data_IF_196856306386
#
_entry.id   IF_196856306386
#
_cell.length_a   1.000
_cell.length_b   1.000
_cell.length_c   1.000
_cell.angle_alpha   90.00
_cell.angle_beta   90.00
_cell.angle_gamma   90.00
#
_symmetry.space_group_name_H-M   'P 1'
#
loop_
_entity.id
_entity.type
_entity.pdbx_description
1 polymer ?
#
# COMPACT_ATOMS: atom_id res chain seq x y z
N UNK A 1 17.17 5.20 21.08
CA UNK A 1 15.67 4.59 21.33
C UNK A 1 14.89 5.48 20.52
N UNK A 2 14.84 6.90 20.62
CA UNK A 2 13.93 7.73 19.70
C UNK A 2 13.94 7.78 17.93
N UNK A 3 15.58 7.19 18.07
CA UNK A 3 15.32 6.90 15.77
C UNK A 3 14.66 5.52 15.86
N UNK A 4 14.54 4.82 16.86
CA UNK A 4 13.96 3.55 16.26
C UNK A 4 12.66 3.68 16.26
N UNK A 5 11.64 4.18 17.21
CA UNK A 5 10.74 5.10 17.21
C UNK A 5 10.13 5.49 16.37
N UNK A 6 10.73 6.57 16.03
CA UNK A 6 10.66 7.44 14.79
C UNK A 6 10.42 6.90 13.34
N UNK A 7 11.57 6.10 13.59
CA UNK A 7 11.50 5.15 11.88
C UNK A 7 10.41 3.94 12.03
N UNK A 8 10.23 3.38 13.19
CA UNK A 8 8.84 2.23 13.10
C UNK A 8 7.25 3.04 13.02
N UNK A 9 7.05 4.99 13.44
CA UNK A 9 5.96 5.26 13.18
C UNK A 9 5.74 5.58 11.46
N UNK A 10 7.44 5.74 10.48
CA UNK A 10 7.70 5.66 8.95
C UNK A 10 6.97 4.95 8.57
N UNK A 11 7.71 3.62 9.15
CA UNK A 11 7.46 2.14 8.31
C UNK A 11 5.54 1.59 8.67
N UNK A 12 4.96 1.82 9.91
CA UNK A 12 3.54 1.58 9.63
C UNK A 12 2.82 2.37 8.70
N UNK A 13 3.11 3.65 8.74
CA UNK A 13 2.18 4.70 8.35
C UNK A 13 2.98 4.68 6.44
N UNK A 14 3.88 3.34 6.47
CA UNK A 14 4.16 4.16 4.81
C UNK A 14 3.04 3.95 3.92
N UNK A 15 3.41 5.08 2.71
CA UNK A 15 2.15 5.07 2.08
C UNK A 15 0.82 5.25 2.14
N UNK A 16 0.61 5.17 3.47
CA UNK A 16 -0.59 5.70 3.80
C UNK A 16 -1.56 7.13 3.78
N UNK A 17 -0.23 7.82 3.98
CA UNK A 17 -0.87 9.40 3.78
C UNK A 17 -1.82 9.83 4.70
N UNK A 18 -1.58 9.32 6.06
CA UNK A 18 -2.40 9.82 7.32
C UNK A 18 -1.68 11.34 7.79
N UNK A 19 -2.89 11.79 7.57
CA UNK A 19 -2.82 13.92 8.00
C UNK A 19 -2.45 13.65 9.45
N UNK A 20 -3.01 12.91 10.30
CA UNK A 20 -2.71 12.92 11.46
C UNK A 20 -0.83 12.18 12.13
N UNK A 21 -0.25 11.34 11.30
CA UNK A 21 0.97 10.92 11.60
C UNK A 21 1.61 11.90 10.73
N UNK A 22 1.56 12.70 9.74
CA UNK A 22 2.47 13.49 8.76
C UNK A 22 2.54 14.70 9.65
N UNK A 23 1.74 15.12 10.72
CA UNK A 23 1.08 16.37 11.36
C UNK A 23 2.25 15.95 12.25
N UNK A 24 2.12 15.14 13.23
CA UNK A 24 3.02 14.71 14.26
C UNK A 24 4.61 14.35 14.06
N UNK A 25 4.85 14.14 12.52
CA UNK A 25 6.17 14.08 12.06
C UNK A 25 6.62 15.31 11.96
N UNK A 26 5.98 16.20 11.30
CA UNK A 26 6.29 17.40 11.22
C UNK A 26 6.51 18.35 12.39
N UNK A 27 5.82 18.19 13.55
CA UNK A 27 6.07 18.45 15.10
C UNK A 27 7.46 18.07 15.33
N UNK A 28 7.82 16.71 15.21
CA UNK A 28 8.96 16.22 15.45
C UNK A 28 10.05 16.53 14.92
N UNK A 29 10.14 16.71 13.58
CA UNK A 29 10.93 17.35 13.05
C UNK A 29 11.53 19.06 13.35
N UNK A 30 10.64 20.12 13.83
CA UNK A 30 10.71 21.07 14.24
C UNK A 30 11.77 21.37 15.65
N UNK A 31 11.00 19.80 16.93
CA UNK A 31 11.71 19.53 18.54
C UNK A 31 13.21 19.27 17.81
N UNK A 32 13.65 18.18 16.84
CA UNK A 32 14.43 17.87 16.59
C UNK A 32 15.85 18.09 15.87
N UNK A 33 15.36 19.60 14.99
CA UNK A 33 16.07 20.78 14.35
C UNK A 33 17.56 21.41 14.41
N UNK A 34 17.82 20.82 15.77
CA UNK A 34 19.17 21.04 16.59
C UNK A 34 19.98 19.84 15.69
N UNK A 35 19.19 18.23 15.65
CA UNK A 35 20.03 17.18 15.69
C UNK A 35 20.37 16.85 14.54
N UNK A 36 21.40 16.70 13.86
CA UNK A 36 21.45 16.17 11.87
C UNK A 36 20.86 14.89 11.89
N UNK A 37 21.40 14.35 13.15
CA UNK A 37 20.69 12.44 13.04
C UNK A 37 19.92 12.67 13.36
N UNK A 38 18.81 13.27 14.41
CA UNK A 38 17.82 12.67 14.41
C UNK A 38 16.73 13.11 13.52
N UNK A 39 17.08 14.64 12.83
CA UNK A 39 16.49 15.08 11.75
C UNK A 39 16.69 14.23 10.33
N UNK A 40 17.83 13.54 10.18
CA UNK A 40 17.73 12.64 9.10
C UNK A 40 16.64 11.75 9.05
N UNK A 41 16.58 11.25 10.38
CA UNK A 41 15.78 9.71 10.45
C UNK A 41 13.96 10.17 10.41
N UNK A 42 13.58 11.68 11.13
CA UNK A 42 12.23 12.34 10.94
C UNK A 42 12.02 12.52 9.39
N UNK A 43 12.85 12.82 8.70
CA UNK A 43 12.78 12.85 6.95
C UNK A 43 12.56 11.21 6.48
N UNK A 44 13.20 10.83 6.49
CA UNK A 44 13.19 9.06 6.25
C UNK A 44 11.32 8.59 6.22
N UNK A 45 11.48 8.83 7.77
CA UNK A 45 9.61 8.69 8.42
C UNK A 45 8.69 9.17 7.67
N UNK A 46 9.16 10.51 6.99
CA UNK A 46 8.29 11.70 6.32
C UNK A 46 7.86 10.86 5.31
N UNK A 47 9.31 10.68 4.59
CA UNK A 47 9.51 10.36 3.27
C UNK A 47 8.58 9.13 3.11
N UNK A 48 8.70 8.31 3.95
CA UNK A 48 7.81 6.55 3.88
C UNK A 48 6.59 6.92 3.94
N UNK A 49 6.15 7.60 4.91
CA UNK A 49 4.61 8.15 4.67
C UNK A 49 4.14 8.38 3.42
N UNK A 50 4.89 9.48 2.82
CA UNK A 50 4.17 9.65 1.05
C UNK A 50 4.82 8.98 0.16
N UNK A 51 5.28 7.98 0.61
CA UNK A 51 5.78 6.88 -0.62
C UNK A 51 4.97 6.99 -1.35
N UNK A 52 5.59 7.18 -3.00
CA UNK A 52 4.68 6.99 -4.16
C UNK A 52 3.68 8.29 -3.91
N UNK A 53 3.71 9.36 -3.29
CA UNK A 53 2.65 10.23 -3.07
C UNK A 53 1.43 9.56 -2.64
N UNK A 54 1.45 7.98 -1.59
CA UNK A 54 0.56 7.68 -1.23
C UNK A 54 0.01 6.25 -2.19
N UNK A 55 0.44 6.26 -3.47
CA UNK A 55 -0.06 5.18 -3.80
C UNK A 55 0.90 3.33 -3.69
N UNK A 56 2.17 3.78 -3.35
CA UNK A 56 2.64 3.01 -2.70
C UNK A 56 2.89 2.70 -1.26
N UNK A 57 2.62 1.23 -1.22
CA UNK A 57 3.08 1.20 0.46
C UNK A 57 4.12 -0.22 0.60
N UNK A 58 4.08 -0.44 1.87
CA UNK A 58 5.33 -1.82 2.10
C UNK A 58 4.50 -2.57 2.71
N UNK A 59 4.13 -3.71 2.21
CA UNK A 59 3.68 -4.86 2.49
C UNK A 59 4.94 -6.25 1.68
N UNK A 60 4.72 -7.36 2.05
CA UNK A 60 5.34 -8.55 2.21
C UNK A 60 3.97 -9.30 1.35
N UNK A 61 2.84 -9.23 1.67
CA UNK A 61 1.67 -9.86 1.31
C UNK A 61 1.23 -8.93 0.12
N UNK A 62 1.10 -10.11 -1.03
CA UNK A 62 0.42 -10.09 -2.18
C UNK A 62 -1.19 -10.57 -2.43
N UNK A 63 -1.86 -10.36 -3.38
CA UNK A 63 -2.69 -11.27 -4.04
C UNK A 63 -3.76 -11.37 -3.30
N UNK A 64 -4.43 -10.14 -2.34
CA UNK A 64 -5.07 -10.24 -1.33
C UNK A 64 -4.87 -10.69 0.05
N UNK A 65 -3.80 -10.49 0.44
CA UNK A 65 -2.72 -10.64 1.78
C UNK A 65 -3.10 -12.99 1.34
N UNK A 66 -2.82 -13.45 0.60
CA UNK A 66 -2.98 -14.62 0.34
C UNK A 66 -1.24 -15.31 0.06
N UNK A 67 -0.88 -14.56 -0.30
CA UNK A 67 0.70 -15.23 -0.87
C UNK A 67 1.99 -14.22 -0.18
N UNK A 68 2.36 -15.15 0.40
CA UNK A 68 3.49 -13.97 1.81
C UNK A 68 5.01 -14.35 0.03
N UNK A 69 5.54 -13.01 -0.12
CA UNK A 69 6.97 -12.83 -1.19
C UNK A 69 8.21 -12.98 0.30
N UNK A 70 8.84 -14.28 -0.10
CA UNK A 70 10.01 -13.39 0.56
C UNK A 70 11.09 -13.09 0.23
N UNK A 71 10.87 -12.54 -0.68
CA UNK A 71 11.92 -11.46 -1.44
C UNK A 71 11.71 -10.49 -0.64
N UNK A 72 10.27 -10.32 -0.49
CA UNK A 72 9.82 -8.57 0.34
C UNK A 72 10.23 -8.44 1.87
N UNK A 73 9.92 -9.99 2.61
CA UNK A 73 9.83 -10.48 3.79
C UNK A 73 11.26 -10.03 3.73
N UNK A 74 12.14 -10.24 3.43
CA UNK A 74 13.67 -10.28 3.55
C UNK A 74 14.37 -9.61 3.65
N UNK A 75 13.71 -8.10 2.41
CA UNK A 75 13.95 -7.02 2.26
C UNK A 75 13.70 -6.17 4.02
N UNK A 76 12.13 -6.43 4.24
CA UNK A 76 11.90 -5.81 5.48
C UNK A 76 12.84 -6.04 6.52
N UNK A 77 13.15 -7.00 6.95
CA UNK A 77 13.54 -7.79 7.72
C UNK A 77 15.17 -7.10 7.70
N UNK A 78 15.84 -7.11 6.74
CA UNK A 78 17.23 -6.59 6.84
C UNK A 78 17.16 -5.66 6.91
N UNK A 79 16.31 -4.40 6.98
CA UNK A 79 16.02 -3.62 7.69
C UNK A 79 16.01 -3.19 9.42
N UNK A 80 14.95 -4.16 9.01
CA UNK A 80 14.55 -3.91 11.03
C UNK A 80 16.13 -4.50 11.64
N UNK A 81 16.65 -5.95 11.28
CA UNK A 81 17.65 -5.93 11.59
C UNK A 81 19.05 -4.88 11.74
N UNK A 82 19.04 -4.10 10.64
CA UNK A 82 19.97 -2.90 10.60
C UNK A 82 19.56 -2.25 11.32
N UNK A 83 18.73 -1.64 11.99
CA UNK A 83 18.23 -0.66 12.39
C UNK A 83 18.21 -1.30 14.36
N UNK A 84 18.83 -2.29 14.62
CA UNK A 84 19.84 -3.12 16.03
C UNK A 84 20.78 -1.91 16.40
N UNK A 85 21.53 -1.37 15.38
CA UNK A 85 22.86 -0.69 15.84
C UNK A 85 22.09 0.50 14.82
N UNK A 86 21.34 1.22 15.00
CA UNK A 86 21.16 2.32 14.04
C UNK A 86 22.78 3.43 13.82
N UNK A 87 23.49 3.77 14.85
CA UNK A 87 24.28 4.72 14.83
C UNK A 87 25.60 3.92 14.19
N UNK A 88 26.13 2.91 14.16
CA UNK A 88 27.19 2.87 13.67
C UNK A 88 26.41 2.23 12.22
N UNK A 89 25.65 1.40 11.65
CA UNK A 89 25.10 1.13 10.45
C UNK A 89 24.64 1.72 9.83
N UNK A 90 23.14 2.62 10.17
CA UNK A 90 22.38 3.35 9.46
C UNK A 90 23.02 5.10 9.37
N UNK A 91 22.99 5.40 9.90
CA UNK A 91 23.60 7.15 10.27
C UNK A 91 25.37 6.88 9.95
N UNK A 92 25.94 5.77 9.69
CA UNK A 92 27.55 5.65 10.13
C UNK A 92 27.94 5.55 8.39
N UNK A 93 28.29 3.94 8.19
CA UNK A 93 28.34 4.00 6.37
C UNK A 93 27.63 3.45 5.59
N UNK A 94 26.57 2.39 6.21
CA UNK A 94 25.57 2.01 5.37
C UNK A 94 23.74 2.75 4.90
N UNK A 95 24.09 3.66 5.08
CA UNK A 95 22.48 4.49 4.34
C UNK A 95 21.91 3.58 3.33
N UNK A 96 22.83 3.41 2.93
CA UNK A 96 21.99 2.53 1.11
C UNK A 96 21.43 1.01 2.12
N UNK A 97 21.63 0.68 3.10
CA UNK A 97 20.46 -0.56 3.48
C UNK A 97 19.47 -0.26 3.46
N UNK A 98 18.84 0.90 3.78
CA UNK A 98 17.61 1.41 3.57
C UNK A 98 16.86 1.25 1.77
N UNK A 99 17.28 0.62 0.86
CA UNK A 99 17.50 0.66 -0.33
C UNK A 99 16.48 -0.50 -0.27
N UNK A 100 17.19 -1.51 0.67
CA UNK A 100 16.32 -2.96 0.71
C UNK A 100 14.55 -3.35 1.04
N UNK A 101 14.29 -1.89 1.40
CA UNK A 101 12.82 -1.31 1.20
C UNK A 101 12.46 -1.50 0.10
N UNK A 102 13.14 -1.14 -1.32
CA UNK A 102 12.51 -1.39 -2.53
C UNK A 102 11.41 -2.61 -2.87
N UNK A 103 12.70 -4.06 -2.27
CA UNK A 103 11.82 -4.94 -2.60
C UNK A 103 10.54 -5.25 -1.80
N UNK A 104 9.95 -4.23 -1.06
CA UNK A 104 8.75 -4.52 -0.71
C UNK A 104 7.94 -3.50 -0.88
N UNK A 105 8.33 -2.59 -1.89
CA UNK A 105 7.38 -1.57 -2.20
C UNK A 105 6.39 -1.84 -3.52
N UNK A 106 5.22 -1.77 -2.93
CA UNK A 106 3.82 -2.46 -4.21
C UNK A 106 3.19 -1.77 -3.91
N UNK A 107 2.23 -1.40 -5.21
CA UNK A 107 1.12 -0.59 -5.67
C UNK A 107 0.04 -0.93 -5.15
N UNK A 108 -0.81 0.28 -4.58
CA UNK A 108 -2.15 -0.07 -3.78
C UNK A 108 -2.87 0.64 -4.65
N UNK A 109 -2.93 1.37 -5.60
CA UNK A 109 -3.76 1.95 -6.62
C UNK A 109 -4.19 0.11 -7.50
N UNK A 110 -5.61 0.72 -7.69
CA UNK A 110 -6.41 -0.41 -8.61
C UNK A 110 -6.70 0.62 -9.69
N UNK A 111 -5.61 0.38 -10.77
CA UNK A 111 -6.28 0.97 -12.32
C UNK A 111 -6.84 -0.60 -13.29
N UNK A 112 -7.56 -0.02 -13.87
CA UNK A 112 -8.18 -0.89 -14.92
C UNK A 112 -7.87 -0.46 -16.42
N UNK A 113 -7.64 -2.14 -17.29
CA UNK A 113 -7.07 -1.37 -18.94
C UNK A 113 -8.39 -2.45 -19.44
N UNK A 114 -7.98 -1.95 -20.36
CA UNK A 114 -8.90 -3.14 -21.73
C UNK A 114 -8.17 -3.53 -22.45
N UNK A 115 -8.01 -4.56 -23.35
CA UNK A 115 -7.97 -6.26 -23.49
C UNK A 115 -6.48 -4.76 -24.83
N UNK A 116 -6.57 -4.01 -24.93
CA UNK A 116 -5.63 -2.88 -26.06
C UNK A 116 -4.20 -2.36 -25.01
N UNK A 117 -4.60 -2.71 -23.75
CA UNK A 117 -3.92 -1.90 -22.39
C UNK A 117 -4.46 -0.08 -22.45
N UNK A 118 -5.40 0.05 -23.26
CA UNK A 118 -5.88 1.33 -23.04
C UNK A 118 -6.26 1.53 -21.13
N UNK A 119 -6.27 2.64 -20.90
CA UNK A 119 -6.89 2.83 -19.77
C UNK A 119 -8.12 2.86 -19.62
N UNK A 120 -9.07 2.41 -18.90
CA UNK A 120 -10.83 2.35 -19.17
C UNK A 120 -11.06 2.57 -17.91
N UNK A 121 -11.78 3.76 -17.68
CA UNK A 121 -12.43 3.84 -16.15
C UNK A 121 -13.39 3.29 -16.26
N UNK A 122 -13.68 2.37 -14.96
CA UNK A 122 -14.80 1.66 -14.86
C UNK A 122 -15.21 1.67 -13.31
N UNK A 123 -16.67 1.97 -13.31
CA UNK A 123 -17.30 1.88 -11.69
C UNK A 123 -17.02 0.28 -10.99
N UNK A 124 -16.26 0.79 -9.57
CA UNK A 124 -16.20 0.03 -8.70
C UNK A 124 -16.65 0.41 -7.10
N UNK A 125 -16.75 -0.92 -6.88
CA UNK A 125 -17.73 -0.58 -5.63
C UNK A 125 -16.41 -1.16 -4.44
N UNK A 126 -15.98 -0.10 -3.44
CA UNK A 126 -14.33 0.12 -2.66
C UNK A 126 -15.21 -0.36 -0.80
N UNK A 127 -14.96 -1.63 -0.11
CA UNK A 127 -15.37 -1.96 0.83
C UNK A 127 -14.72 -2.69 1.61
N UNK A 128 -14.91 -3.35 2.85
CA UNK A 128 -14.06 -3.84 4.15
C UNK A 128 -13.99 -5.85 3.11
N UNK A 129 -12.87 -6.29 3.10
CA UNK A 129 -12.93 -7.50 2.93
C UNK A 129 -13.70 -8.46 3.57
N UNK A 130 -14.98 -9.19 3.63
CA UNK A 130 -16.02 -10.08 4.06
C UNK A 130 -15.49 -11.39 3.20
N UNK A 131 -15.37 -12.67 4.51
CA UNK A 131 -15.54 -13.96 4.04
C UNK A 131 -16.67 -14.56 3.44
N UNK A 132 -16.78 -15.41 2.28
CA UNK A 132 -17.92 -15.21 1.94
C UNK A 132 -18.95 -16.94 1.79
N UNK A 133 -17.53 -17.66 2.82
CA UNK A 133 -18.21 -18.67 3.30
C UNK A 133 -19.20 -18.78 4.51
N UNK A 134 -20.61 -19.69 4.18
CA UNK A 134 -22.09 -19.02 4.67
C UNK A 134 -22.82 -18.22 4.05
N UNK A 135 -22.38 -17.25 3.46
CA UNK A 135 -24.14 -16.34 2.72
C UNK A 135 -24.32 -17.07 1.38
N UNK A 136 -25.51 -16.76 1.56
CA UNK A 136 -26.64 -17.16 0.89
C UNK A 136 -27.03 -16.61 -0.34
N UNK A 137 -27.17 -17.01 -1.67
CA UNK A 137 -27.32 -16.52 -2.94
C UNK A 137 -25.94 -16.27 -3.83
N UNK A 138 -25.72 -14.88 -4.07
CA UNK A 138 -25.10 -14.56 -4.60
C UNK A 138 -23.95 -13.88 -3.92
N UNK A 139 -22.74 -14.23 -3.76
CA UNK A 139 -22.02 -14.08 -2.04
C UNK A 139 -21.04 -13.15 -2.66
N UNK A 140 -21.00 -11.53 -2.05
CA UNK A 140 -20.50 -10.67 -1.87
C UNK A 140 -19.10 -10.29 -1.07
N UNK A 141 -17.96 -10.11 -1.50
CA UNK A 141 -16.48 -10.15 -0.89
C UNK A 141 -16.17 -8.78 -0.16
N UNK A 142 -17.30 -7.95 -0.39
CA UNK A 142 -17.41 -6.26 0.02
C UNK A 142 -17.69 -6.26 0.67
N UNK A 143 -18.06 -5.40 2.14
CA UNK A 143 -18.89 -4.47 3.11
C UNK A 143 -19.24 -3.26 2.14
N UNK A 144 -20.41 -2.87 1.65
CA UNK A 144 -20.95 -1.17 1.36
C UNK A 144 -21.09 -1.47 0.08
N UNK A 145 -21.91 0.28 -0.07
CA UNK A 145 -22.25 -0.24 -1.70
C UNK A 145 -21.37 1.69 -2.45
N UNK A 146 -20.67 2.24 -1.81
CA UNK A 146 -20.10 3.01 -2.13
C UNK A 146 -19.25 2.81 -3.68
N UNK A 147 -19.98 3.44 -5.13
CA UNK A 147 -19.50 3.50 -5.99
C UNK A 147 -17.97 4.61 -6.46
N UNK A 148 -17.33 4.43 -6.78
CA UNK A 148 -16.32 4.86 -7.02
C UNK A 148 -15.52 4.79 -8.78
N UNK A 149 -15.14 5.44 -9.09
CA UNK A 149 -14.31 5.08 -10.71
C UNK A 149 -13.19 5.32 -10.66
N UNK A 150 -12.97 4.25 -11.36
CA UNK A 150 -10.94 3.57 -11.65
C UNK A 150 -9.94 4.92 -12.23
N UNK A 151 -9.30 5.19 -11.77
CA UNK A 151 -8.57 4.57 -11.11
C UNK A 151 -8.40 5.12 -8.92
N UNK A 152 -8.36 3.68 -8.43
CA UNK A 152 -9.09 4.08 -7.07
C UNK A 152 -7.94 3.69 -5.85
N UNK A 153 -7.63 4.41 -5.15
CA UNK A 153 -6.92 3.71 -4.38
C UNK A 153 -7.33 2.88 -2.77
N UNK A 154 -7.67 1.99 -2.53
CA UNK A 154 -7.81 0.80 -1.70
C UNK A 154 -7.36 1.41 -0.26
N UNK A 155 -8.11 1.38 0.57
CA UNK A 155 -7.35 0.96 1.71
C UNK A 155 -6.77 -0.16 2.39
N UNK A 156 -6.18 -0.11 3.41
CA UNK A 156 -5.86 -1.48 4.51
C UNK A 156 -7.13 -2.40 4.95
N UNK A 157 -7.20 -3.02 4.17
CA UNK A 157 -8.19 -4.25 4.55
C UNK A 157 -9.52 -3.91 3.90
N UNK A 158 -9.32 -2.98 2.55
CA UNK A 158 -10.68 -3.01 2.07
C UNK A 158 -9.98 -3.83 0.11
N UNK A 159 -11.43 -3.88 -0.11
CA UNK A 159 -11.44 -4.71 -1.62
C UNK A 159 -12.38 -3.90 -2.42
N UNK A 160 -12.02 -4.33 -3.46
CA UNK A 160 -13.33 -3.57 -4.58
C UNK A 160 -13.53 -5.23 -5.65
N UNK A 161 -14.42 -4.49 -5.86
CA UNK A 161 -15.49 -5.46 -6.63
C UNK A 161 -15.76 -4.26 -7.79
N UNK A 162 -16.61 -5.04 -9.48
CA UNK A 162 -16.86 -4.21 -10.06
C UNK A 162 -18.38 -4.09 -9.81
N UNK A 163 -18.99 -2.70 -10.04
CA UNK A 163 -20.31 -2.37 -10.10
C UNK A 163 -21.39 -2.52 -10.98
N UNK A 164 -20.63 -2.84 -12.33
CA UNK A 164 -21.65 -3.24 -13.37
C UNK A 164 -20.91 -4.69 -14.06
N UNK A 165 -22.17 -5.10 -14.96
CA UNK A 165 -21.17 -6.59 -15.37
C UNK A 165 -21.03 -6.07 -16.83
N UNK A 166 -20.72 -5.24 -17.18
CA UNK A 166 -20.63 -4.51 -18.47
C UNK A 166 -18.98 -4.93 -18.78
N UNK A 167 -18.14 -5.76 -18.15
CA UNK A 167 -16.94 -5.95 -18.01
C UNK A 167 -16.74 -7.29 -17.12
N UNK A 168 -15.79 -8.21 -17.53
CA UNK A 168 -15.15 -9.22 -16.93
C UNK A 168 -14.02 -8.94 -17.11
N UNK A 169 -13.35 -9.20 -15.55
CA UNK A 169 -11.91 -9.04 -15.32
C UNK A 169 -11.31 -10.27 -15.02
N UNK A 170 -10.31 -9.96 -15.75
CA UNK A 170 -9.27 -11.55 -15.95
C UNK A 170 -8.86 -12.54 -15.05
N UNK A 171 -8.58 -11.39 -13.50
CA UNK A 171 -8.03 -11.99 -12.77
C UNK A 171 -9.18 -12.28 -11.71
N UNK A 172 -9.51 -12.85 -10.40
CA UNK A 172 -10.39 -12.49 -10.07
C UNK A 172 -10.45 -11.67 -8.01
N UNK A 173 -9.20 -11.19 -8.37
CA UNK A 173 -8.72 -10.42 -7.49
C UNK A 173 -8.50 -9.23 -7.85
N UNK A 174 -9.13 -7.94 -7.42
CA UNK A 174 -9.21 -6.64 -7.91
C UNK A 174 -8.29 -5.51 -7.45
N UNK A 175 -6.97 -6.00 -7.73
CA UNK A 175 -5.53 -4.99 -6.65
C UNK A 175 -4.66 -4.54 -7.58
N UNK A 176 -4.19 -3.39 -7.63
CA UNK A 176 -3.75 -3.08 -8.46
C UNK A 176 -3.60 -3.20 -10.01
N UNK A 177 -3.11 -3.59 -10.99
CA UNK A 177 -3.39 -3.27 -12.53
C UNK A 177 -4.21 -4.73 -12.99
N UNK A 178 -5.64 -4.09 -13.23
CA UNK A 178 -6.53 -5.39 -13.61
C UNK A 178 -6.80 -5.12 -15.02
N UNK A 179 -6.62 -6.41 -15.96
CA UNK A 179 -7.46 -6.03 -17.45
C UNK A 179 -8.51 -6.56 -17.28
N UNK A 180 -9.78 -5.81 -17.94
CA UNK A 180 -10.92 -5.94 -18.03
C UNK A 180 -11.27 -6.42 -19.68
N UNK A 181 -11.95 -7.64 -19.76
CA UNK A 181 -12.95 -7.92 -20.86
C UNK A 181 -14.12 -7.49 -21.16
N UNK A 182 -14.51 -6.95 -22.03
CA UNK A 182 -15.66 -6.63 -22.41
C UNK A 182 -16.62 -8.27 -22.49
N UNK A 183 -18.04 -7.66 -21.81
CA UNK A 183 -18.85 -9.01 -21.37
C UNK A 183 -19.62 -9.01 -22.70
N UNK A 184 -19.75 -10.48 -23.34
CA UNK A 184 -19.85 -11.10 -24.50
C UNK A 184 -21.75 -11.47 -24.40
N UNK A 185 -22.49 -11.63 -23.32
CA UNK A 185 -23.58 -11.88 -23.16
C UNK A 185 -24.28 -10.24 -22.75
N UNK A 186 -23.20 -9.66 -22.48
CA UNK A 186 -23.89 -8.06 -21.79
C UNK A 186 -25.22 -7.53 -22.35
N UNK A 187 -26.07 -7.21 -22.28
CA UNK A 187 -27.62 -6.26 -22.35
C UNK A 187 -27.59 -5.60 -22.25
N UNK A 188 -27.80 -4.27 -22.92
CA UNK A 188 -27.85 -2.97 -22.18
C UNK A 188 -29.10 -2.64 -21.32
#
# INVERSE_FOLDING_TARGET
VAHNAIFAMGLVGAGTNNARLAAMLRQLAQYHAKDPNNLFMVRIAQGLTHLGKGTLTLSPYHSDRQLLSPVALAGLLATLIGFLDVKNIILGRSHYLLYTLAAAMQPRMLVTFDEELNSLPVPVRVGIAVDVVGQAGKPKTITGFQTHTTPVLLAYGERAELATEEYIPLTPIMEGFVILRKNPEFVP
#
